data_IF_637189214672
#
_entry.id   IF_637189214672
#
_cell.length_a   1.000
_cell.length_b   1.000
_cell.length_c   1.000
_cell.angle_alpha   90.00
_cell.angle_beta   90.00
_cell.angle_gamma   90.00
#
_symmetry.space_group_name_H-M   'P 1'
#
loop_
_entity.id
_entity.type
_entity.pdbx_description
1 polymer ?
#
# COMPACT_ATOMS: atom_id res chain seq x y z
N UNK A 1 15.99 -0.35 31.12
CA UNK A 1 15.74 1.49 30.70
C UNK A 1 15.77 1.85 29.74
N UNK A 2 15.33 1.79 28.67
CA UNK A 2 14.77 2.06 26.86
C UNK A 2 15.15 3.15 26.91
N UNK A 3 16.50 3.75 26.17
CA UNK A 3 16.71 4.84 25.41
C UNK A 3 15.51 5.49 24.96
N UNK A 4 15.22 6.61 25.10
CA UNK A 4 14.34 7.54 24.34
C UNK A 4 14.56 7.91 22.71
N UNK A 5 14.34 6.59 22.30
CA UNK A 5 13.69 6.92 20.65
C UNK A 5 13.81 8.38 20.25
N UNK A 6 14.67 9.10 19.56
CA UNK A 6 15.07 10.49 19.62
C UNK A 6 14.07 10.19 18.01
N UNK A 7 12.76 10.65 18.11
CA UNK A 7 11.59 11.00 17.60
C UNK A 7 12.49 12.11 16.00
N UNK A 8 12.15 11.15 14.77
CA UNK A 8 12.83 12.40 14.17
C UNK A 8 11.95 13.61 14.05
N UNK A 9 12.58 14.89 13.37
CA UNK A 9 12.04 15.75 13.02
C UNK A 9 10.62 15.84 12.04
N UNK A 10 9.77 16.11 11.95
CA UNK A 10 8.74 16.30 10.60
C UNK A 10 9.33 16.81 9.54
N UNK A 11 9.18 16.13 8.35
CA UNK A 11 9.97 16.85 7.40
C UNK A 11 8.86 17.67 6.35
N UNK A 12 8.93 18.94 5.94
CA UNK A 12 8.43 20.13 4.88
C UNK A 12 9.02 20.33 3.78
N UNK A 13 7.83 20.31 3.04
CA UNK A 13 8.75 20.67 1.31
C UNK A 13 8.59 22.20 1.43
N UNK A 14 8.88 23.40 1.01
CA UNK A 14 8.76 24.47 0.69
C UNK A 14 9.22 24.93 -0.80
N UNK A 15 8.54 24.89 -1.35
CA UNK A 15 8.71 25.08 -2.88
C UNK A 15 8.44 26.29 -3.30
N UNK A 16 9.06 27.58 -3.35
CA UNK A 16 8.76 29.15 -3.91
C UNK A 16 10.05 29.56 -4.81
N UNK A 17 9.66 29.85 -5.93
CA UNK A 17 11.40 30.73 -6.17
C UNK A 17 12.09 31.55 -6.13
N UNK A 18 11.90 32.28 -5.31
CA UNK A 18 11.95 32.90 -4.38
C UNK A 18 13.28 32.54 -3.08
N UNK A 19 14.73 32.68 -3.56
CA UNK A 19 15.67 32.35 -2.55
C UNK A 19 15.40 33.10 -1.21
N UNK A 20 14.91 33.92 -1.11
CA UNK A 20 14.78 34.90 0.05
C UNK A 20 13.73 33.90 1.16
N UNK A 21 12.71 33.57 0.37
CA UNK A 21 11.09 32.78 0.98
C UNK A 21 11.70 31.61 1.68
N UNK A 22 12.69 30.51 0.42
CA UNK A 22 13.15 29.49 1.00
C UNK A 22 14.22 29.43 2.13
N UNK A 23 15.09 30.92 2.48
CA UNK A 23 16.06 30.64 3.30
C UNK A 23 15.22 31.01 4.64
N UNK A 24 13.74 32.29 4.50
CA UNK A 24 13.57 32.34 5.79
C UNK A 24 12.63 31.29 6.40
N UNK A 25 11.90 30.51 5.40
CA UNK A 25 11.11 29.16 5.67
C UNK A 25 12.07 28.37 6.23
N UNK A 26 13.22 28.12 5.92
CA UNK A 26 14.36 27.19 6.65
C UNK A 26 14.52 27.94 8.13
N UNK A 27 14.52 29.12 8.15
CA UNK A 27 14.65 29.68 9.36
C UNK A 27 14.25 29.84 10.23
N UNK A 28 12.99 30.03 9.99
CA UNK A 28 11.88 29.34 10.80
C UNK A 28 11.46 28.25 11.22
N UNK A 29 11.54 27.18 10.43
CA UNK A 29 11.05 25.86 10.60
C UNK A 29 12.07 25.09 11.24
N UNK A 30 13.25 25.50 10.76
CA UNK A 30 14.56 24.80 10.94
C UNK A 30 14.80 23.78 12.42
N UNK A 31 14.28 25.00 13.66
CA UNK A 31 14.24 24.35 14.62
C UNK A 31 13.70 23.14 15.18
N UNK A 32 12.21 23.42 14.63
CA UNK A 32 11.22 21.93 15.07
C UNK A 32 10.73 21.09 13.70
N UNK A 33 11.57 21.39 12.74
CA UNK A 33 11.09 20.40 11.27
C UNK A 33 12.52 20.12 10.08
N UNK A 34 12.44 19.19 9.58
CA UNK A 34 13.42 19.03 8.91
C UNK A 34 12.84 19.53 7.50
N UNK A 35 13.51 21.06 7.02
CA UNK A 35 13.04 21.82 5.72
C UNK A 35 13.81 21.20 4.67
N UNK A 36 13.43 20.62 3.66
CA UNK A 36 13.13 20.21 1.87
C UNK A 36 12.83 21.27 1.56
N UNK A 37 13.75 21.87 0.27
CA UNK A 37 13.30 23.34 -0.30
C UNK A 37 13.60 23.05 -1.69
N UNK A 38 12.40 23.46 -2.59
CA UNK A 38 12.68 23.84 -3.97
C UNK A 38 11.98 24.87 -4.90
N UNK A 39 12.76 24.78 -6.01
CA UNK A 39 13.17 26.35 -6.74
C UNK A 39 11.44 26.55 -7.65
N UNK A 40 11.03 25.73 -7.86
CA UNK A 40 9.96 25.37 -8.89
C UNK A 40 9.18 23.73 -8.45
N UNK A 41 7.72 24.37 -9.09
CA UNK A 41 7.43 22.98 -9.14
C UNK A 41 7.49 21.60 -9.18
N UNK A 42 8.03 21.44 -10.35
CA UNK A 42 9.21 20.40 -11.19
C UNK A 42 10.08 19.47 -10.05
N UNK A 43 10.83 20.54 -9.70
CA UNK A 43 12.27 20.20 -8.63
C UNK A 43 11.14 19.45 -7.49
N UNK A 44 10.18 20.73 -6.91
CA UNK A 44 9.21 20.41 -5.84
C UNK A 44 8.56 18.54 -5.83
N UNK A 45 8.27 18.22 -7.12
CA UNK A 45 7.29 17.32 -7.77
C UNK A 45 8.16 16.22 -7.49
N UNK A 46 10.04 16.16 -8.02
CA UNK A 46 10.80 15.11 -8.16
C UNK A 46 11.12 14.63 -6.48
N UNK A 47 11.19 16.01 -5.56
CA UNK A 47 11.33 15.63 -4.22
C UNK A 47 10.44 14.71 -3.57
N UNK A 48 8.92 14.90 -4.05
CA UNK A 48 7.63 14.12 -3.40
C UNK A 48 7.95 12.24 -4.06
N UNK A 49 8.64 12.44 -5.52
CA UNK A 49 8.81 11.41 -5.40
C UNK A 49 10.02 10.16 -4.75
N UNK A 50 11.14 11.37 -4.56
CA UNK A 50 12.57 10.39 -4.29
C UNK A 50 12.24 10.32 -2.81
N UNK A 51 11.27 11.21 -2.06
CA UNK A 51 11.02 11.27 -0.45
C UNK A 51 9.81 11.14 0.19
N UNK A 52 9.43 9.89 0.19
CA UNK A 52 8.01 9.57 1.04
C UNK A 52 7.67 10.06 2.74
N UNK A 53 8.67 10.39 3.18
CA UNK A 53 8.33 11.26 4.55
C UNK A 53 8.57 12.56 4.58
N UNK A 54 7.88 13.10 3.65
CA UNK A 54 7.70 14.69 3.52
C UNK A 54 6.31 14.76 4.43
N UNK A 55 5.77 15.14 5.22
CA UNK A 55 4.58 15.73 6.16
C UNK A 55 3.59 16.60 5.20
N UNK A 56 4.24 17.56 4.41
CA UNK A 56 3.55 18.88 4.61
C UNK A 56 4.07 19.36 3.60
N UNK A 57 3.45 20.13 2.51
CA UNK A 57 3.86 20.84 1.25
C UNK A 57 3.64 22.12 1.34
N UNK A 58 4.14 23.51 1.64
CA UNK A 58 4.41 25.06 1.09
C UNK A 58 4.27 24.94 -0.19
N UNK A 59 3.74 25.79 -1.37
CA UNK A 59 4.18 25.97 -2.50
C UNK A 59 3.66 27.20 -2.61
N UNK A 60 4.74 28.12 -3.33
CA UNK A 60 4.38 29.23 -4.12
C UNK A 60 3.17 29.14 -4.88
N UNK A 61 1.91 30.09 -5.01
CA UNK A 61 1.03 29.81 -6.25
C UNK A 61 1.68 30.72 -7.99
N UNK A 62 2.42 31.03 -8.14
CA UNK A 62 3.19 31.49 -9.22
C UNK A 62 5.02 31.20 -9.05
N UNK A 63 5.11 30.27 -9.92
CA UNK A 63 6.31 29.96 -10.00
C UNK A 63 6.91 29.52 -11.49
N UNK A 64 7.96 29.99 -12.08
CA UNK A 64 8.36 29.37 -13.77
C UNK A 64 8.43 27.56 -13.44
N UNK A 65 8.12 27.33 -14.98
CA UNK A 65 8.44 25.65 -15.04
C UNK A 65 7.36 25.10 -14.53
N UNK A 66 7.25 24.73 -13.13
CA UNK A 66 5.64 24.52 -13.12
C UNK A 66 4.95 25.15 -11.95
N UNK A 67 3.95 25.90 -11.64
CA UNK A 67 3.48 26.75 -11.12
C UNK A 67 2.56 25.96 -9.58
N UNK A 68 2.35 26.36 -8.81
CA UNK A 68 1.70 25.88 -7.30
C UNK A 68 0.88 24.65 -7.81
N UNK A 69 -0.51 25.36 -9.00
CA UNK A 69 -1.51 24.77 -9.08
C UNK A 69 -1.60 23.34 -9.87
N UNK A 70 -0.07 23.74 -10.54
CA UNK A 70 0.26 22.29 -11.25
C UNK A 70 0.91 21.43 -10.95
N UNK A 71 1.43 22.00 -9.66
CA UNK A 71 1.94 20.95 -8.46
C UNK A 71 1.29 20.30 -7.94
N UNK A 72 0.33 20.96 -7.10
CA UNK A 72 -0.85 20.71 -6.48
C UNK A 72 -2.03 19.75 -7.08
N UNK A 73 -2.31 20.06 -8.95
CA UNK A 73 -2.56 18.97 -9.58
C UNK A 73 -1.95 17.42 -9.91
N UNK A 74 -1.08 17.75 -9.99
CA UNK A 74 -0.10 16.41 -10.16
C UNK A 74 -0.06 15.38 -8.49
N UNK A 75 -0.02 16.34 -7.40
CA UNK A 75 -0.06 15.52 -6.22
C UNK A 75 -1.23 14.80 -6.24
N UNK A 76 -2.73 15.44 -6.26
CA UNK A 76 -3.79 15.32 -6.36
C UNK A 76 -4.27 13.41 -7.01
N UNK A 77 -3.42 13.89 -8.24
CA UNK A 77 -3.44 13.20 -9.42
C UNK A 77 -2.49 12.05 -9.10
N UNK A 78 -1.71 11.71 -8.44
CA UNK A 78 -0.43 10.54 -7.98
C UNK A 78 -1.44 9.24 -7.64
N UNK A 79 -0.87 8.43 -7.92
CA UNK A 79 -1.16 7.10 -7.73
C UNK A 79 -0.84 6.16 -6.71
N UNK A 80 0.17 7.33 -6.08
CA UNK A 80 0.32 7.14 -4.57
C UNK A 80 -0.56 7.29 -3.38
N UNK A 81 -1.16 6.91 -2.51
CA UNK A 81 -1.80 7.19 -1.95
C UNK A 81 -1.23 8.28 -0.68
N UNK A 82 -0.04 8.03 -0.22
CA UNK A 82 0.99 8.54 0.39
C UNK A 82 0.94 10.14 -0.08
N UNK A 83 1.65 10.43 -1.51
CA UNK A 83 1.54 11.71 -1.99
C UNK A 83 0.43 12.72 -2.31
N UNK A 84 -0.98 11.50 -2.76
CA UNK A 84 -2.07 11.83 -3.27
C UNK A 84 -2.89 13.07 -2.13
N UNK A 85 -2.23 12.32 -0.81
CA UNK A 85 -3.44 13.12 0.61
C UNK A 85 -2.25 13.88 1.34
N UNK A 86 -1.19 14.09 0.70
CA UNK A 86 -0.27 15.39 1.39
C UNK A 86 -1.22 16.47 1.76
N UNK A 87 -0.97 17.17 2.64
CA UNK A 87 -1.77 18.48 2.89
C UNK A 87 -0.57 19.47 2.26
N UNK A 88 -1.10 20.15 0.96
CA UNK A 88 -0.72 20.96 0.36
C UNK A 88 -1.47 22.63 0.66
N UNK A 89 -0.82 23.68 1.01
CA UNK A 89 -0.86 24.86 2.14
C UNK A 89 -0.05 25.65 0.60
N UNK A 90 -0.71 26.57 -0.22
CA UNK A 90 -0.83 27.23 -1.02
C UNK A 90 0.17 28.94 -0.50
N UNK A 91 0.66 29.35 -0.51
CA UNK A 91 1.88 30.38 -0.38
C UNK A 91 1.42 31.71 -1.13
N UNK A 92 0.62 32.69 -0.81
CA UNK A 92 -0.32 33.50 -1.69
C UNK A 92 0.05 35.00 -1.51
N UNK A 93 0.32 35.80 -2.61
CA UNK A 93 0.67 37.41 -2.59
C UNK A 93 -0.31 37.67 -2.53
N UNK A 94 -0.44 39.00 -1.59
CA UNK A 94 -0.96 39.82 -1.34
C UNK A 94 -2.20 40.48 -2.33
N UNK A 95 -1.85 40.40 -3.17
CA UNK A 95 -2.52 40.78 -5.33
C UNK A 95 -3.20 39.28 -5.45
N UNK A 96 -3.12 38.23 -4.67
CA UNK A 96 -4.15 36.97 -5.38
C UNK A 96 -5.45 37.22 -4.93
N UNK A 97 -6.25 37.07 -5.97
CA UNK A 97 -8.19 37.42 -5.93
C UNK A 97 -8.21 36.00 -5.36
N UNK A 98 -9.83 36.38 -5.18
CA UNK A 98 -10.19 35.53 -3.79
C UNK A 98 -11.11 34.39 -4.94
N UNK A 99 -11.10 34.33 -6.15
CA UNK A 99 -11.28 33.58 -7.18
C UNK A 99 -9.78 32.61 -7.00
N UNK A 100 -8.59 33.08 -7.15
CA UNK A 100 -7.52 32.37 -7.20
C UNK A 100 -7.32 31.01 -6.25
N UNK A 101 -7.93 31.36 -4.82
CA UNK A 101 -7.93 31.01 -3.46
C UNK A 101 -9.38 29.68 -3.52
N UNK A 102 -10.32 30.47 -4.15
CA UNK A 102 -11.58 29.06 -4.45
C UNK A 102 -10.83 28.42 -5.61
N UNK A 103 -10.00 28.87 -6.69
CA UNK A 103 -9.56 27.62 -7.34
C UNK A 103 -8.88 26.72 -7.36
N UNK A 104 -7.77 26.99 -6.13
CA UNK A 104 -7.28 26.06 -5.51
C UNK A 104 -7.38 25.26 -4.26
N UNK A 105 -9.06 26.18 -3.78
CA UNK A 105 -9.69 24.76 -2.73
C UNK A 105 -10.21 24.00 -3.86
N UNK A 106 -10.88 24.50 -4.80
CA UNK A 106 -11.81 23.58 -5.79
C UNK A 106 -10.82 22.12 -6.20
N UNK A 107 -9.31 22.81 -6.11
CA UNK A 107 -8.29 21.30 -6.99
C UNK A 107 -7.60 21.09 -5.66
N UNK A 108 -8.35 21.15 -4.52
CA UNK A 108 -7.78 20.53 -3.39
C UNK A 108 -6.74 20.60 -2.44
N UNK A 109 -6.62 22.19 -2.46
CA UNK A 109 -5.68 22.29 -1.58
C UNK A 109 -5.95 22.42 -0.44
N UNK A 110 -4.92 22.58 0.90
CA UNK A 110 -5.63 21.96 2.10
C UNK A 110 -5.68 23.40 3.02
N UNK A 111 -5.10 24.47 2.93
CA UNK A 111 -4.99 26.11 3.47
C UNK A 111 -3.69 26.99 2.61
N UNK A 112 -4.29 28.00 2.99
CA UNK A 112 -3.46 28.89 2.40
C UNK A 112 -2.43 29.92 2.96
N UNK A 113 -0.99 30.59 3.22
CA UNK A 113 -1.05 31.73 3.85
C UNK A 113 -0.13 32.54 2.79
N UNK A 114 -0.40 33.65 3.90
CA UNK A 114 -1.02 35.22 2.77
C UNK A 114 0.89 35.71 3.09
N UNK A 115 1.51 35.79 2.10
CA UNK A 115 2.90 37.29 2.01
C UNK A 115 2.40 38.61 2.36
N UNK A 116 3.87 39.17 3.09
CA UNK A 116 4.68 38.16 3.77
C UNK A 116 4.21 37.79 4.88
N UNK A 117 4.59 36.92 5.14
CA UNK A 117 4.06 35.88 6.60
C UNK A 117 5.21 35.84 7.59
N UNK A 118 4.59 35.95 8.80
CA UNK A 118 5.23 36.14 10.05
C UNK A 118 5.66 34.62 10.79
N UNK A 119 6.31 34.17 11.24
CA UNK A 119 6.82 32.63 12.22
C UNK A 119 6.03 31.92 12.64
N UNK A 120 5.04 33.10 13.34
CA UNK A 120 4.04 32.48 14.36
C UNK A 120 3.19 31.46 13.32
N UNK A 121 2.21 32.20 12.44
CA UNK A 121 1.27 32.06 11.34
C UNK A 121 2.23 30.71 10.70
N UNK A 122 3.36 30.43 9.72
CA UNK A 122 3.93 29.76 9.34
C UNK A 122 4.43 28.37 10.11
N UNK A 123 4.43 28.54 11.52
CA UNK A 123 5.13 26.86 12.51
C UNK A 123 3.82 26.88 12.91
N UNK A 124 2.62 27.56 13.08
CA UNK A 124 1.42 26.72 13.75
C UNK A 124 1.06 26.18 12.54
N UNK A 125 0.70 26.54 11.35
CA UNK A 125 0.18 25.76 9.44
C UNK A 125 0.85 24.25 9.89
N UNK A 126 2.59 24.75 9.97
CA UNK A 126 3.50 23.28 9.84
C UNK A 126 2.99 22.28 10.81
N UNK A 127 2.88 22.50 11.92
CA UNK A 127 3.03 21.87 13.01
C UNK A 127 1.13 21.44 12.95
N UNK A 128 0.47 22.17 12.96
CA UNK A 128 -0.95 21.82 12.75
C UNK A 128 -1.18 20.38 11.50
N UNK A 129 -0.60 20.89 10.07
CA UNK A 129 -0.74 20.03 9.17
C UNK A 129 0.10 18.73 9.41
N UNK A 130 1.31 18.98 10.02
CA UNK A 130 2.17 17.49 10.47
C UNK A 130 1.93 16.69 11.29
N UNK A 131 1.05 17.12 12.66
CA UNK A 131 0.58 16.37 13.77
C UNK A 131 -1.00 15.78 13.02
N UNK A 132 -1.70 16.41 12.27
CA UNK A 132 -2.88 15.74 11.81
C UNK A 132 -2.12 14.70 10.75
N UNK A 133 -1.45 14.47 10.09
CA UNK A 133 -0.71 13.67 9.46
C UNK A 133 -0.01 12.78 9.78
N UNK A 134 0.48 12.55 11.02
CA UNK A 134 1.10 11.65 12.00
C UNK A 134 -0.25 11.18 13.03
N UNK A 135 -1.16 12.00 13.10
CA UNK A 135 -2.06 11.20 13.98
C UNK A 135 -3.07 10.32 12.97
N UNK A 136 -3.14 11.13 12.27
CA UNK A 136 -3.90 10.43 10.86
C UNK A 136 -3.21 8.64 10.41
N UNK A 137 -2.14 8.67 10.33
CA UNK A 137 -1.00 7.75 9.63
C UNK A 137 -1.09 6.82 11.17
N UNK A 138 -0.81 7.34 12.79
CA UNK A 138 -1.09 6.49 13.52
C UNK A 138 -2.69 5.53 13.87
N UNK A 139 -3.13 6.02 13.52
CA UNK A 139 -4.71 5.84 13.51
C UNK A 139 -4.93 4.61 12.68
N UNK A 140 -4.45 5.21 11.30
CA UNK A 140 -4.20 4.32 10.19
C UNK A 140 -3.29 2.75 10.65
N UNK A 141 -2.54 3.17 11.54
CA UNK A 141 -1.33 1.58 11.64
C UNK A 141 -2.70 1.37 13.16
N UNK A 142 -3.17 1.86 13.29
CA UNK A 142 -4.17 0.92 14.58
C UNK A 142 -4.71 0.09 14.07
N UNK A 143 -5.47 0.80 13.41
CA UNK A 143 -6.33 -0.01 12.57
C UNK A 143 -5.48 -1.42 11.81
N UNK A 144 -5.65 -2.59 12.34
CA UNK A 144 -5.08 -4.38 12.11
C UNK A 144 -6.07 -4.69 11.07
N UNK A 145 -7.34 -4.26 10.99
CA UNK A 145 -8.35 -5.26 9.89
C UNK A 145 -9.31 -4.22 8.86
N UNK A 146 -8.94 -4.67 7.43
CA UNK A 146 -9.61 -3.93 6.30
C UNK A 146 -10.80 -4.54 6.60
N UNK A 147 -11.85 -3.31 6.73
CA UNK A 147 -12.88 -3.05 6.81
C UNK A 147 -13.92 -4.00 5.60
N UNK A 148 -13.83 -3.99 4.89
CA UNK A 148 -14.87 -4.76 3.69
C UNK A 148 -14.45 -6.48 4.02
N UNK A 149 -13.45 -7.21 4.28
CA UNK A 149 -13.06 -8.23 4.30
C UNK A 149 -13.18 -9.14 6.00
N UNK A 150 -12.88 -8.45 7.00
CA UNK A 150 -12.35 -8.44 8.13
C UNK A 150 -11.80 -8.83 8.65
N UNK A 151 -10.49 -9.71 7.39
CA UNK A 151 -8.87 -9.84 7.39
C UNK A 151 -8.09 -8.91 8.14
N UNK A 152 -6.67 -9.23 8.21
CA UNK A 152 -5.79 -8.51 8.33
C UNK A 152 -5.43 -7.75 7.57
N UNK A 153 -5.33 -6.07 7.51
CA UNK A 153 -4.56 -5.15 6.43
C UNK A 153 -3.40 -5.63 6.24
N UNK A 154 -3.00 -5.38 4.93
CA UNK A 154 -1.38 -5.59 4.43
C UNK A 154 -0.14 -5.15 5.64
N UNK A 155 -0.46 -4.34 6.34
CA UNK A 155 0.60 -3.51 7.40
C UNK A 155 0.68 -4.86 8.59
N UNK A 156 -0.27 -5.02 8.86
CA UNK A 156 -0.82 -6.06 9.75
C UNK A 156 0.21 -7.42 9.38
N UNK A 157 -0.61 -8.13 8.52
CA UNK A 157 -0.01 -9.20 7.93
C UNK A 157 1.58 -9.36 7.69
N UNK A 158 1.89 -8.16 7.24
CA UNK A 158 3.95 -8.20 6.90
C UNK A 158 4.13 -8.22 8.36
N UNK A 159 3.90 -7.64 9.61
CA UNK A 159 4.16 -7.59 10.35
C UNK A 159 3.81 -9.12 11.50
N UNK A 160 3.22 -9.93 11.14
CA UNK A 160 2.80 -10.82 12.00
C UNK A 160 3.92 -12.09 10.74
N UNK A 161 3.78 -12.26 9.52
CA UNK A 161 4.50 -12.45 8.57
C UNK A 161 6.13 -12.82 9.00
N UNK A 162 6.64 -11.73 9.21
CA UNK A 162 7.85 -11.02 9.84
C UNK A 162 8.31 -11.79 11.28
N UNK A 163 7.05 -12.07 12.11
CA UNK A 163 7.45 -13.03 13.28
C UNK A 163 7.53 -14.63 12.70
N UNK A 164 6.37 -14.43 12.44
CA UNK A 164 6.50 -16.32 12.14
C UNK A 164 7.54 -17.02 11.06
N UNK A 165 8.31 -15.77 10.35
CA UNK A 165 9.56 -16.22 9.48
C UNK A 165 11.11 -15.92 10.65
N UNK A 166 10.86 -14.89 11.66
CA UNK A 166 11.59 -15.28 12.82
C UNK A 166 11.80 -16.48 13.80
N UNK A 167 10.16 -16.94 14.05
CA UNK A 167 10.17 -17.87 14.89
C UNK A 167 10.11 -19.63 14.32
N UNK A 168 10.17 -19.49 12.76
CA UNK A 168 10.44 -20.86 11.77
C UNK A 168 11.98 -20.75 11.47
N UNK A 169 12.90 -20.06 11.58
CA UNK A 169 14.25 -19.91 11.22
C UNK A 169 14.45 -20.26 12.92
N UNK A 170 13.99 -20.37 14.09
CA UNK A 170 15.06 -20.63 15.22
C UNK A 170 14.41 -21.68 15.70
N UNK A 171 13.12 -22.34 14.63
CA UNK A 171 12.74 -23.74 15.50
C UNK A 171 12.91 -24.51 14.18
N UNK A 172 13.81 -24.33 13.09
CA UNK A 172 13.42 -24.97 12.14
C UNK A 172 12.29 -25.89 11.54
N UNK A 173 11.72 -24.63 11.17
CA UNK A 173 9.73 -25.41 11.02
C UNK A 173 9.80 -24.42 9.59
N UNK A 174 9.22 -24.92 8.64
CA UNK A 174 8.41 -24.00 7.24
C UNK A 174 7.55 -23.26 7.90
N UNK A 175 7.58 -22.20 6.80
CA UNK A 175 6.05 -21.29 6.81
C UNK A 175 5.63 -21.47 4.76
N UNK A 176 4.84 -21.54 4.71
CA UNK A 176 3.67 -21.10 3.67
C UNK A 176 3.16 -20.12 3.11
N UNK A 177 3.44 -19.55 2.18
CA UNK A 177 2.71 -18.07 2.29
C UNK A 177 2.01 -18.76 0.92
N UNK A 178 0.32 -18.45 1.00
CA UNK A 178 -0.50 -18.98 -0.13
C UNK A 178 -0.98 -17.41 -0.71
N UNK A 179 -1.49 -16.79 -1.72
CA UNK A 179 -2.09 -16.00 -2.88
C UNK A 179 -3.16 -16.56 -2.95
N UNK A 180 -3.80 -15.74 -3.06
CA UNK A 180 -5.37 -15.77 -3.86
C UNK A 180 -5.45 -14.26 -4.25
N UNK A 181 -5.48 -14.34 -6.22
CA UNK A 181 -5.50 -13.27 -6.48
C UNK A 181 -6.89 -13.61 -7.61
N UNK A 182 -7.90 -12.12 -7.30
CA UNK A 182 -8.74 -12.34 -7.97
C UNK A 182 -8.58 -11.25 -9.73
N UNK A 183 -8.18 -12.36 -10.67
CA UNK A 183 -7.61 -12.24 -12.05
C UNK A 183 -8.58 -10.88 -12.60
N UNK A 184 -8.15 -9.89 -13.15
CA UNK A 184 -8.58 -8.72 -14.22
C UNK A 184 -10.05 -8.26 -13.15
N UNK A 185 -9.46 -8.22 -12.27
CA UNK A 185 -10.33 -7.59 -11.05
C UNK A 185 -11.10 -5.72 -11.72
N UNK A 186 -10.01 -5.41 -12.22
CA UNK A 186 -10.74 -3.64 -13.00
C UNK A 186 -11.77 -4.60 -13.93
N UNK A 187 -11.33 -4.73 -14.85
CA UNK A 187 -12.75 -5.76 -15.86
C UNK A 187 -14.25 -6.16 -14.81
N UNK A 188 -13.86 -6.57 -13.98
CA UNK A 188 -14.87 -7.05 -13.20
C UNK A 188 -15.67 -6.09 -12.27
N UNK A 189 -15.09 -5.02 -11.83
CA UNK A 189 -15.46 -3.76 -11.11
C UNK A 189 -16.00 -2.56 -11.95
N UNK A 190 -15.72 -2.48 -13.44
CA UNK A 190 -15.91 -2.09 -14.19
C UNK A 190 -17.50 -2.57 -14.79
N UNK A 191 -17.53 -3.80 -15.09
CA UNK A 191 -18.98 -4.63 -15.65
C UNK A 191 -19.84 -5.04 -14.46
N UNK A 192 -19.23 -5.14 -13.04
CA UNK A 192 -20.38 -5.40 -12.42
C UNK A 192 -20.74 -4.40 -10.66
N UNK A 193 -19.61 -3.09 -10.56
CA UNK A 193 -19.90 -2.06 -9.82
C UNK A 193 -19.45 -2.36 -8.53
N UNK A 194 -19.10 -1.63 -7.96
CA UNK A 194 -17.98 -1.54 -6.66
C UNK A 194 -19.01 -2.58 -5.38
N UNK A 195 -20.06 -2.71 -5.61
CA UNK A 195 -21.02 -3.66 -4.47
C UNK A 195 -20.81 -5.32 -4.87
N UNK A 196 -20.29 -5.60 -6.12
CA UNK A 196 -20.40 -7.09 -6.52
C UNK A 196 -18.69 -6.77 -6.12
N UNK A 197 -17.73 -6.65 -6.56
CA UNK A 197 -16.64 -6.55 -6.30
C UNK A 197 -16.38 -6.62 -4.79
N UNK A 198 -16.93 -5.28 -3.55
CA UNK A 198 -17.04 -6.01 -2.39
C UNK A 198 -17.56 -7.12 -1.62
N UNK A 199 -18.84 -7.76 -2.36
CA UNK A 199 -18.85 -9.05 -2.23
C UNK A 199 -18.30 -10.05 -2.51
N UNK A 200 -18.05 -10.01 -4.05
CA UNK A 200 -16.53 -11.10 -4.11
C UNK A 200 -15.17 -11.01 -3.28
N UNK A 201 -14.72 -10.26 -2.49
CA UNK A 201 -13.61 -9.96 -1.88
C UNK A 201 -14.10 -10.75 0.01
N UNK A 202 -15.34 -10.21 0.33
CA UNK A 202 -15.73 -10.55 1.75
C UNK A 202 -16.30 -11.96 1.54
N UNK A 203 -16.59 -12.29 0.68
CA UNK A 203 -17.35 -13.95 0.28
C UNK A 203 -15.63 -14.63 0.62
N UNK A 204 -14.75 -14.41 -0.55
CA UNK A 204 -13.64 -15.06 -0.33
C UNK A 204 -12.96 -15.50 1.10
N UNK A 205 -13.10 -13.87 1.59
CA UNK A 205 -12.39 -13.64 3.13
C UNK A 205 -13.27 -14.87 4.29
N UNK A 206 -14.25 -14.88 4.21
CA UNK A 206 -15.46 -15.47 5.03
C UNK A 206 -14.87 -17.07 4.97
N UNK A 207 -15.00 -17.39 3.16
CA UNK A 207 -14.25 -19.05 2.84
C UNK A 207 -12.68 -19.34 3.64
N UNK A 208 -12.11 -18.24 3.33
CA UNK A 208 -11.08 -18.28 4.04
C UNK A 208 -10.95 -18.51 5.14
N UNK A 209 -11.23 -17.94 6.24
CA UNK A 209 -11.02 -17.72 7.65
C UNK A 209 -11.96 -19.32 8.10
N UNK A 210 -13.11 -20.37 7.32
CA UNK A 210 -13.32 -21.14 7.80
C UNK A 210 -12.55 -22.21 7.58
N UNK A 211 -11.31 -22.37 6.61
CA UNK A 211 -10.47 -23.05 6.09
C UNK A 211 -9.12 -22.97 6.81
N UNK A 212 -8.61 -21.96 7.38
CA UNK A 212 -7.42 -21.44 8.18
C UNK A 212 -7.54 -21.98 9.56
N UNK A 213 -6.36 -22.29 10.14
CA UNK A 213 -6.35 -22.72 11.59
C UNK A 213 -6.19 -21.04 12.34
N UNK A 214 -6.69 -21.77 13.57
CA UNK A 214 -5.94 -20.22 14.57
C UNK A 214 -4.91 -19.79 14.80
N UNK A 215 -3.49 -20.74 14.35
CA UNK A 215 -2.46 -19.97 14.16
C UNK A 215 -2.30 -19.24 12.62
N UNK A 216 -3.01 -19.71 11.98
CA UNK A 216 -2.82 -19.36 10.36
C UNK A 216 -3.23 -17.45 10.43
N UNK A 217 -2.92 -17.01 9.68
CA UNK A 217 -3.22 -15.47 9.26
C UNK A 217 -3.42 -15.57 8.03
N UNK A 218 -4.22 -14.27 8.00
CA UNK A 218 -5.00 -13.77 6.47
C UNK A 218 -5.42 -12.48 6.26
N UNK A 219 -4.95 -12.07 5.45
CA UNK A 219 -4.84 -10.27 4.76
C UNK A 219 -5.92 -10.01 3.72
N UNK A 220 -6.37 -9.43 3.87
CA UNK A 220 -6.46 -8.59 2.27
C UNK A 220 -5.17 -7.34 1.45
N UNK A 221 -4.42 -7.83 1.10
CA UNK A 221 -3.17 -7.36 0.84
C UNK A 221 -3.01 -6.58 -0.30
N UNK A 222 -3.66 -6.74 -0.88
CA UNK A 222 -4.30 -5.67 -2.39
C UNK A 222 -5.47 -5.30 -2.30
N UNK A 223 -6.39 -4.55 -3.49
CA UNK A 223 -7.13 -4.28 -3.65
C UNK A 223 -8.05 -5.51 -4.42
N UNK A 224 -7.18 -6.35 -4.99
CA UNK A 224 -7.82 -7.79 -5.69
C UNK A 224 -7.11 -8.86 -4.96
N UNK A 225 -6.38 -9.03 -3.76
CA UNK A 225 -5.44 -10.19 -3.70
C UNK A 225 -5.76 -9.93 -2.20
N UNK A 226 -5.61 -11.88 -1.88
CA UNK A 226 -5.63 -11.89 -0.29
C UNK A 226 -4.25 -12.91 -0.20
N UNK A 227 -3.84 -12.54 1.13
CA UNK A 227 -2.42 -13.35 1.15
C UNK A 227 -2.55 -13.98 2.74
N UNK A 228 -2.14 -15.52 2.76
CA UNK A 228 -2.04 -15.64 4.07
C UNK A 228 -0.62 -16.48 4.37
N UNK A 229 -0.12 -16.32 5.54
CA UNK A 229 0.76 -17.28 6.50
C UNK A 229 0.17 -18.20 6.73
N UNK A 230 0.97 -19.72 6.53
CA UNK A 230 0.94 -20.90 7.29
C UNK A 230 1.97 -21.52 8.11
N UNK A 231 2.14 -20.78 9.67
CA UNK A 231 3.40 -21.25 10.31
C UNK A 231 3.51 -23.11 10.30
N UNK A 232 4.38 -23.35 10.38
CA UNK A 232 4.48 -25.31 10.55
C UNK A 232 4.00 -25.86 10.04
N UNK A 233 3.25 -25.38 8.10
CA UNK A 233 2.86 -25.61 6.80
C UNK A 233 4.17 -25.79 5.89
N UNK A 234 3.94 -27.26 5.47
CA UNK A 234 4.55 -27.63 4.50
C UNK A 234 4.08 -27.46 3.08
N UNK A 235 5.05 -27.37 2.49
CA UNK A 235 4.12 -27.21 0.93
C UNK A 235 2.75 -28.26 0.66
N UNK A 236 3.13 -29.17 0.38
CA UNK A 236 1.80 -29.94 0.44
C UNK A 236 0.76 -29.20 1.08
N UNK A 237 0.89 -28.99 2.99
CA UNK A 237 -0.37 -28.74 3.47
C UNK A 237 -0.79 -27.15 2.76
N UNK A 238 0.12 -26.57 2.09
CA UNK A 238 -0.47 -25.27 1.94
C UNK A 238 -1.58 -25.56 0.65
N UNK A 239 -1.21 -26.62 -0.34
CA UNK A 239 -1.46 -27.20 -1.45
C UNK A 239 -2.95 -27.75 -0.97
N UNK A 240 -2.89 -28.75 0.17
CA UNK A 240 -4.05 -29.09 0.47
C UNK A 240 -5.38 -27.99 0.73
N UNK A 241 -5.03 -26.68 1.37
CA UNK A 241 -5.81 -25.84 2.16
C UNK A 241 -5.96 -24.71 0.68
N UNK A 242 -5.08 -24.96 -0.36
CA UNK A 242 -5.78 -24.14 -1.85
C UNK A 242 -6.54 -25.28 -2.31
N UNK A 243 -6.85 -25.97 -2.63
CA UNK A 243 -7.70 -26.91 -2.92
C UNK A 243 -8.56 -26.98 -2.11
N UNK A 244 -8.97 -26.87 -0.70
CA UNK A 244 -10.27 -26.81 -0.16
C UNK A 244 -11.06 -25.65 -0.56
N UNK A 245 -9.88 -24.31 -0.51
CA UNK A 245 -10.73 -23.54 -0.90
C UNK A 245 -10.89 -23.10 -2.44
N UNK A 246 -11.02 -23.64 -3.02
CA UNK A 246 -11.46 -23.57 -5.13
C UNK A 246 -11.90 -24.52 -4.82
N UNK A 247 -12.34 -25.41 -3.65
CA UNK A 247 -13.78 -26.41 -4.17
C UNK A 247 -14.95 -25.61 -3.22
N UNK A 248 -15.28 -24.87 -1.78
CA UNK A 248 -15.39 -24.16 -1.22
C UNK A 248 -15.99 -22.72 -2.05
N UNK A 249 -15.30 -22.05 -2.84
CA UNK A 249 -15.50 -21.22 -4.03
C UNK A 249 -16.01 -21.28 -4.87
N UNK A 250 -16.29 -22.62 -5.12
CA UNK A 250 -16.42 -23.38 -6.80
C UNK A 250 -18.47 -23.32 -6.46
N UNK A 251 -18.49 -24.13 -4.83
CA UNK A 251 -19.61 -24.63 -4.36
C UNK A 251 -20.23 -23.59 -3.99
N UNK A 252 -19.90 -22.03 -3.47
CA UNK A 252 -20.30 -21.03 -2.87
C UNK A 252 -20.75 -19.67 -4.20
N UNK A 253 -21.91 -20.26 -5.14
CA UNK A 253 -21.44 -18.85 -6.20
C UNK A 253 -22.12 -17.18 -5.67
N UNK A 254 -21.12 -16.38 -6.28
CA UNK A 254 -21.40 -14.96 -5.86
C UNK A 254 -22.75 -14.73 -5.71
N UNK A 255 -23.80 -14.44 -5.15
CA UNK A 255 -25.01 -13.89 -5.44
C UNK A 255 -24.94 -12.34 -4.75
N UNK A 256 -25.56 -11.60 -6.00
CA UNK A 256 -25.39 -10.20 -5.98
C UNK A 256 -27.15 -9.39 -6.13
N UNK A 257 -27.77 -8.75 -5.66
CA UNK A 257 -29.07 -8.57 -5.93
C UNK A 257 -30.02 -9.43 -6.12
N UNK A 258 -29.39 -10.79 -6.28
CA UNK A 258 -30.41 -12.17 -6.89
C UNK A 258 -29.94 -12.15 -8.18
N UNK A 259 -29.05 -12.20 -8.71
CA UNK A 259 -28.09 -12.37 -9.69
C UNK A 259 -26.87 -13.35 -9.24
N UNK A 260 -26.34 -14.57 -9.47
CA UNK A 260 -25.07 -15.20 -9.59
C UNK A 260 -23.90 -14.83 -10.74
N UNK A 261 -23.08 -14.66 -10.19
CA UNK A 261 -22.04 -13.80 -10.70
C UNK A 261 -20.52 -15.17 -10.40
N UNK A 262 -20.05 -15.18 -11.69
CA UNK A 262 -19.07 -15.92 -11.82
C UNK A 262 -17.90 -15.19 -11.83
N UNK A 263 -17.08 -15.70 -10.40
CA UNK A 263 -15.53 -14.96 -10.08
C UNK A 263 -14.59 -15.80 -10.29
N UNK A 264 -13.74 -15.47 -10.72
CA UNK A 264 -12.37 -16.45 -11.31
C UNK A 264 -11.47 -15.97 -9.98
N UNK A 265 -10.69 -16.92 -9.25
CA UNK A 265 -9.64 -16.76 -8.29
C UNK A 265 -8.81 -17.99 -8.72
N UNK A 266 -6.91 -17.12 -8.99
CA UNK A 266 -6.16 -17.74 -8.66
C UNK A 266 -5.09 -17.71 -7.59
N UNK A 267 -4.28 -19.08 -7.54
CA UNK A 267 -3.71 -19.47 -6.44
C UNK A 267 -2.08 -19.50 -6.46
N UNK A 268 -0.77 -18.95 -5.51
CA UNK A 268 0.00 -19.79 -5.81
C UNK A 268 0.49 -20.06 -4.29
N UNK A 269 1.52 -20.82 -4.19
CA UNK A 269 2.29 -21.47 -3.27
C UNK A 269 3.33 -21.14 -2.96
N UNK A 270 4.17 -20.68 -1.66
CA UNK A 270 5.45 -20.32 -1.90
C UNK A 270 5.84 -20.88 -0.47
N UNK A 271 6.67 -21.34 -0.35
CA UNK A 271 7.71 -21.61 0.49
C UNK A 271 8.77 -21.30 0.72
N UNK A 272 9.18 -20.41 1.50
CA UNK A 272 10.78 -19.89 1.28
C UNK A 272 11.27 -20.78 1.72
N UNK A 273 12.83 -20.48 1.75
CA UNK A 273 14.24 -21.03 2.18
C UNK A 273 14.36 -19.74 3.22
N UNK A 274 14.13 -20.33 4.57
CA UNK A 274 14.10 -18.90 5.63
C UNK A 274 15.70 -18.77 5.83
N UNK A 275 16.20 -17.67 6.13
CA UNK A 275 17.55 -17.47 6.55
C UNK A 275 17.37 -16.13 7.49
N UNK A 276 18.13 -16.05 8.29
CA UNK A 276 18.01 -14.43 9.33
C UNK A 276 17.75 -13.35 8.14
N UNK A 277 18.12 -13.76 7.18
CA UNK A 277 18.01 -12.09 6.12
C UNK A 277 16.91 -12.22 5.47
N UNK A 278 15.95 -13.23 5.87
CA UNK A 278 14.53 -13.69 4.91
C UNK A 278 13.64 -12.90 5.59
N UNK A 279 13.09 -11.83 4.14
CA UNK A 279 12.54 -10.55 4.40
C UNK A 279 10.79 -10.88 4.05
N UNK A 280 9.68 -10.49 5.17
CA UNK A 280 8.57 -10.76 4.77
C UNK A 280 8.06 -10.11 3.36
N UNK A 281 8.23 -9.07 3.10
CA UNK A 281 7.92 -8.22 2.04
C UNK A 281 8.26 -9.08 0.60
N UNK A 282 9.63 -9.41 0.90
CA UNK A 282 10.29 -9.86 -0.13
C UNK A 282 9.74 -11.19 -0.68
N UNK A 283 9.42 -11.46 0.12
CA UNK A 283 8.84 -13.41 -0.12
C UNK A 283 7.28 -13.60 -0.06
N UNK A 284 6.55 -12.08 -0.06
CA UNK A 284 4.63 -12.18 -0.81
C UNK A 284 4.73 -11.80 -1.74
N UNK A 285 6.26 -11.00 -2.33
CA UNK A 285 6.25 -10.43 -3.89
C UNK A 285 6.67 -11.89 -4.61
N UNK A 286 7.94 -12.92 -4.01
CA UNK A 286 7.82 -14.21 -4.69
C UNK A 286 6.76 -14.82 -4.82
N UNK A 287 5.65 -14.86 -3.98
CA UNK A 287 4.36 -15.72 -4.01
C UNK A 287 3.81 -14.83 -4.74
N UNK A 288 3.50 -13.84 -5.11
CA UNK A 288 2.74 -12.88 -6.03
C UNK A 288 3.22 -13.12 -7.82
N UNK A 289 4.62 -12.76 -7.79
CA UNK A 289 5.31 -13.64 -9.35
C UNK A 289 5.19 -14.76 -9.42
N UNK A 290 4.33 -16.14 -8.77
CA UNK A 290 4.29 -17.04 -8.94
C UNK A 290 3.01 -17.50 -9.40
N UNK A 291 2.15 -16.30 -9.00
CA UNK A 291 1.03 -16.57 -9.72
C UNK A 291 0.58 -17.00 -11.61
N UNK A 292 1.53 -15.99 -12.53
CA UNK A 292 1.44 -16.46 -13.54
C UNK A 292 2.30 -17.43 -13.77
N UNK A 293 2.80 -18.45 -13.43
CA UNK A 293 3.49 -19.85 -13.40
C UNK A 293 2.32 -20.71 -13.11
N UNK A 294 1.77 -21.01 -12.09
CA UNK A 294 0.56 -21.96 -11.67
C UNK A 294 -0.92 -21.75 -12.78
N UNK A 295 -0.71 -20.91 -13.41
CA UNK A 295 -1.92 -20.96 -14.30
C UNK A 295 -2.09 -22.12 -15.67
N UNK A 296 -0.60 -22.42 -16.15
CA UNK A 296 -0.72 -23.38 -16.73
C UNK A 296 -0.94 -24.55 -16.62
N UNK A 297 -0.85 -24.96 -15.31
CA UNK A 297 -1.61 -26.94 -14.81
C UNK A 297 -3.10 -26.71 -14.62
N UNK A 298 -3.41 -25.84 -13.90
CA UNK A 298 -5.28 -25.76 -13.67
C UNK A 298 -6.08 -25.77 -15.42
N UNK A 299 -5.50 -25.99 -16.17
CA UNK A 299 -6.57 -26.27 -17.22
C UNK A 299 -6.84 -27.54 -18.05
N UNK A 300 -6.08 -28.66 -17.56
CA UNK A 300 -6.34 -29.76 -17.91
C UNK A 300 -7.38 -30.59 -17.31
N UNK A 301 -8.70 -30.54 -17.68
CA UNK A 301 -9.75 -31.64 -17.49
C UNK A 301 -8.98 -33.00 -18.32
N UNK A 302 -8.63 -33.88 -17.34
CA UNK A 302 -8.46 -35.07 -17.37
C UNK A 302 -7.39 -35.91 -15.78
N UNK A 303 -8.24 -36.77 -15.32
CA UNK A 303 -7.27 -37.32 -14.05
C UNK A 303 -6.31 -38.07 -14.90
N UNK A 304 -4.75 -37.33 -15.07
CA UNK A 304 -4.22 -38.21 -15.70
C UNK A 304 -2.74 -38.04 -14.03
N UNK A 305 -2.46 -38.83 -13.69
CA UNK A 305 -2.01 -39.14 -12.47
C UNK A 305 -0.45 -38.66 -13.21
N UNK A 306 0.10 -37.05 -12.71
CA UNK A 306 1.35 -36.70 -12.61
C UNK A 306 1.75 -37.04 -11.30
N UNK A 307 3.01 -37.68 -11.19
CA UNK A 307 3.70 -38.10 -9.88
C UNK A 307 4.23 -36.69 -9.33
N UNK A 308 3.99 -36.50 -8.26
CA UNK A 308 4.45 -35.15 -7.50
C UNK A 308 6.03 -34.62 -7.55
N UNK A 309 6.68 -35.30 -7.82
CA UNK A 309 8.53 -35.44 -8.29
C UNK A 309 8.26 -34.82 -9.63
N UNK A 310 7.44 -35.09 -10.75
CA UNK A 310 7.34 -34.07 -12.07
C UNK A 310 6.75 -32.20 -12.18
N UNK A 311 6.08 -32.27 -11.13
CA UNK A 311 5.94 -31.13 -10.42
C UNK A 311 7.20 -30.26 -9.88
N UNK A 312 7.59 -30.91 -9.15
CA UNK A 312 8.81 -30.20 -8.81
C UNK A 312 10.04 -30.40 -9.62
N UNK A 313 9.85 -31.29 -10.40
CA UNK A 313 11.04 -31.25 -11.37
C UNK A 313 11.00 -29.95 -12.82
N UNK A 314 10.22 -29.85 -12.65
CA UNK A 314 9.44 -28.69 -13.53
C UNK A 314 9.68 -27.52 -13.13
N UNK A 315 9.60 -26.84 -11.89
CA UNK A 315 9.93 -25.90 -10.87
C UNK A 315 11.55 -25.63 -10.99
N UNK A 316 12.38 -27.11 -10.80
CA UNK A 316 13.64 -27.18 -10.84
C UNK A 316 14.43 -27.01 -11.84
N UNK A 317 14.40 -27.29 -13.15
CA UNK A 317 14.93 -26.88 -14.53
C UNK A 317 14.69 -25.45 -15.01
N UNK A 318 13.92 -24.55 -14.35
CA UNK A 318 13.52 -23.22 -15.13
C UNK A 318 14.85 -22.54 -13.96
N UNK A 319 15.69 -22.94 -13.80
CA UNK A 319 17.04 -21.97 -13.65
C UNK A 319 18.35 -22.20 -14.36
N UNK A 320 18.32 -22.75 -15.44
CA UNK A 320 19.91 -23.25 -15.98
C UNK A 320 19.36 -23.14 -17.56
N UNK A 321 19.79 -21.98 -18.05
CA UNK A 321 20.07 -21.59 -19.41
C UNK A 321 19.18 -19.99 -20.00
N UNK A 322 19.69 -18.94 -19.80
CA UNK A 322 20.11 -17.96 -20.74
C UNK A 322 21.00 -16.67 -19.63
#
# INVERSE_FOLDING_TARGET
MSEPTVESKPRVLMVDDSKVIRMAANKILGKDFDVVVAADGEEGWQQLLDDHSIHVVFTDLMMPVLDGLGLLDRIRASDDPGIQNLPVIMVTGADNSEEARETALNRGATDFLQKPFNSIDLQARARAHCNYQRESLALKKQITVDATTGLNNQQSFLEQLSKDLAFAHRHRQSVAIVIAEMPDFKSFFMQNGKVAAEAALSQAAHLVRECIRTEDSASRYTISTLALSLPSTPGEGAIKLVEKLQQALKNAPLQVNGRALAVKWRFSVHVPDITPETNAQTEVQAAIGKLGLAAVAIHSTKPTSISIDKALAMITRGQGDL
#
